data_IF_302158759977
#
_entry.id   IF_302158759977
#
_cell.length_a   1.000
_cell.length_b   1.000
_cell.length_c   1.000
_cell.angle_alpha   90.00
_cell.angle_beta   90.00
_cell.angle_gamma   90.00
#
_symmetry.space_group_name_H-M   'P 1'
#
loop_
_entity.id
_entity.type
_entity.pdbx_description
1 polymer ?
#
# COMPACT_ATOMS: atom_id res chain seq x y z
N UNK A 1 -2.67 21.01 9.03
CA UNK A 1 -2.31 19.75 8.18
C UNK A 1 -3.27 18.57 9.54
N UNK A 2 -4.40 18.38 9.23
CA UNK A 2 -4.37 16.72 9.99
C UNK A 2 -3.95 16.30 10.15
N UNK A 3 -3.33 15.81 11.56
CA UNK A 3 -1.99 14.70 11.58
C UNK A 3 -2.55 13.53 11.67
N UNK A 4 -1.84 12.51 10.48
CA UNK A 4 -1.73 11.13 9.86
C UNK A 4 -1.85 10.57 11.34
N UNK A 5 -3.00 10.38 11.66
CA UNK A 5 -2.92 9.07 13.44
C UNK A 5 -4.19 7.89 12.28
N UNK A 6 -3.25 6.61 12.88
CA UNK A 6 -3.87 5.51 12.29
C UNK A 6 -5.48 5.87 12.91
N UNK A 7 -6.37 5.63 11.82
CA UNK A 7 -8.27 5.86 11.65
C UNK A 7 -8.75 4.31 12.68
N UNK A 8 -7.81 3.14 12.62
CA UNK A 8 -8.08 2.24 13.28
C UNK A 8 -7.40 2.10 14.14
N UNK A 9 -7.58 1.48 15.50
CA UNK A 9 -6.70 0.93 16.72
C UNK A 9 -5.58 -0.04 16.01
N UNK A 10 -4.38 0.08 16.17
CA UNK A 10 -3.54 -1.24 16.08
C UNK A 10 -3.89 -2.20 16.84
N UNK A 11 -3.75 -3.40 15.79
CA UNK A 11 -4.56 -4.92 16.42
C UNK A 11 -4.23 -5.44 17.53
N UNK A 12 -4.91 -4.71 18.77
CA UNK A 12 -4.90 -5.51 20.08
C UNK A 12 -4.71 -6.90 20.16
N UNK A 13 -5.56 -7.25 19.70
CA UNK A 13 -6.08 -8.71 19.62
C UNK A 13 -6.39 -9.37 17.50
N UNK A 14 -6.57 -10.36 17.63
CA UNK A 14 -6.81 -10.98 16.13
C UNK A 14 -8.50 -10.33 16.00
N UNK A 15 -8.40 -9.31 15.53
CA UNK A 15 -10.21 -8.55 15.41
C UNK A 15 -10.15 -9.74 14.61
N UNK A 16 -11.81 -10.25 14.59
CA UNK A 16 -12.16 -11.35 13.72
C UNK A 16 -12.67 -10.57 12.57
N UNK A 17 -12.32 -10.93 11.20
CA UNK A 17 -12.81 -10.01 10.20
C UNK A 17 -14.66 -10.07 9.61
N UNK A 18 -14.66 -8.75 9.70
CA UNK A 18 -16.48 -9.00 9.16
C UNK A 18 -16.64 -10.65 8.09
N UNK A 19 -17.91 -10.97 8.00
CA UNK A 19 -18.34 -11.84 7.35
C UNK A 19 -18.00 -11.98 5.89
N UNK A 20 -18.67 -10.11 5.44
CA UNK A 20 -18.19 -9.98 4.37
C UNK A 20 -17.11 -9.99 3.85
N UNK A 21 -15.80 -9.20 4.86
CA UNK A 21 -14.55 -9.38 4.04
C UNK A 21 -13.98 -10.78 4.50
N UNK A 22 -14.53 -11.58 5.43
CA UNK A 22 -13.94 -13.18 5.10
C UNK A 22 -14.22 -14.15 3.95
N UNK A 23 -15.64 -13.26 3.05
CA UNK A 23 -16.10 -14.17 1.99
C UNK A 23 -15.62 -13.26 0.77
N UNK A 24 -14.81 -11.96 1.16
CA UNK A 24 -14.10 -11.30 -0.10
C UNK A 24 -12.90 -12.39 -0.46
N UNK A 25 -12.22 -12.73 1.20
CA UNK A 25 -10.81 -13.48 1.23
C UNK A 25 -11.01 -14.58 0.50
N UNK A 26 -12.04 -15.48 0.85
CA UNK A 26 -12.16 -16.99 0.33
C UNK A 26 -12.60 -16.96 -1.14
N UNK A 27 -13.20 -15.60 -1.65
CA UNK A 27 -13.81 -15.69 -3.26
C UNK A 27 -12.47 -15.52 -3.91
N UNK A 28 -11.93 -14.26 -3.63
CA UNK A 28 -10.74 -14.05 -4.23
C UNK A 28 -9.57 -14.70 -4.29
N UNK A 29 -9.32 -15.99 -3.47
CA UNK A 29 -8.42 -16.93 -2.73
C UNK A 29 -7.13 -15.65 -2.27
N UNK A 30 -7.06 -14.84 -1.30
CA UNK A 30 -6.31 -14.30 -0.68
C UNK A 30 -5.55 -15.18 0.57
N UNK A 31 -4.60 -14.30 0.28
CA UNK A 31 -3.87 -14.60 1.63
C UNK A 31 -2.58 -13.68 2.32
N UNK A 32 -2.33 -13.36 3.40
CA UNK A 32 -1.43 -12.04 4.37
C UNK A 32 -0.39 -11.40 3.10
N UNK A 33 -0.54 -10.83 2.94
CA UNK A 33 0.70 -9.77 2.16
C UNK A 33 2.09 -9.39 3.34
N UNK A 34 3.06 -9.65 2.67
CA UNK A 34 4.11 -9.75 3.62
C UNK A 34 4.46 -8.17 4.52
N UNK A 35 3.81 -7.15 3.74
CA UNK A 35 3.05 -5.68 3.93
C UNK A 35 2.44 -5.28 5.01
N UNK A 36 0.79 -5.99 5.06
CA UNK A 36 0.09 -5.96 5.79
C UNK A 36 -1.33 -6.39 4.76
N UNK A 37 -2.34 -6.36 4.86
CA UNK A 37 -3.65 -6.74 4.17
C UNK A 37 -3.28 -8.05 4.07
N UNK A 38 -4.04 -8.47 2.61
CA UNK A 38 -4.15 -9.48 1.87
C UNK A 38 -4.21 -9.24 0.82
N UNK A 39 -3.47 -10.45 -0.18
CA UNK A 39 -3.29 -10.19 -1.87
C UNK A 39 -3.79 -11.60 -2.35
N UNK A 40 -3.25 -11.42 -3.84
CA UNK A 40 -3.70 -12.97 -4.62
C UNK A 40 -2.67 -12.21 -6.53
N UNK A 41 -1.68 -13.01 -6.67
CA UNK A 41 -1.52 -12.84 -8.12
C UNK A 41 -2.42 -13.36 -9.01
N UNK A 42 -2.78 -12.62 -9.55
CA UNK A 42 -4.04 -13.07 -10.48
C UNK A 42 -3.80 -13.19 -12.06
N UNK A 43 -2.05 -12.62 -12.50
CA UNK A 43 -1.95 -12.30 -13.75
C UNK A 43 0.00 -12.46 -13.56
N UNK A 44 0.71 -13.25 -14.25
CA UNK A 44 1.68 -13.23 -14.50
C UNK A 44 1.89 -12.95 -15.77
N UNK A 45 2.89 -12.84 -16.53
CA UNK A 45 2.75 -12.56 -17.96
C UNK A 45 4.39 -13.37 -18.29
N UNK A 46 3.88 -14.03 -19.72
CA UNK A 46 5.00 -15.92 -20.16
C UNK A 46 5.80 -14.84 -20.90
N UNK A 47 6.28 -14.21 -21.42
CA UNK A 47 7.14 -13.21 -21.68
C UNK A 47 8.04 -12.55 -20.79
N UNK A 48 9.29 -12.56 -20.58
CA UNK A 48 10.32 -12.04 -20.45
C UNK A 48 11.00 -11.13 -21.15
N UNK A 49 11.18 -9.36 -20.30
CA UNK A 49 11.85 -8.41 -20.89
C UNK A 49 13.13 -8.11 -20.29
N UNK A 50 13.62 -7.49 -20.44
CA UNK A 50 15.27 -7.32 -20.11
C UNK A 50 15.28 -6.31 -19.11
N UNK A 51 15.26 -6.04 -18.04
CA UNK A 51 15.63 -4.81 -17.24
C UNK A 51 16.52 -4.63 -16.79
N UNK A 52 17.01 -3.30 -17.01
CA UNK A 52 18.89 -2.12 -16.91
C UNK A 52 20.04 -2.85 -17.67
N UNK A 53 20.46 -2.63 -18.50
CA UNK A 53 21.58 -2.77 -18.99
C UNK A 53 21.62 -4.46 -19.97
N UNK A 54 20.52 -5.15 -19.58
CA UNK A 54 20.21 -6.51 -20.16
C UNK A 54 20.44 -7.36 -19.31
N UNK A 55 21.05 -7.18 -18.23
CA UNK A 55 21.91 -8.28 -17.78
C UNK A 55 20.80 -9.00 -16.24
N UNK A 56 19.94 -8.75 -16.45
CA UNK A 56 18.05 -9.52 -15.85
C UNK A 56 17.45 -9.67 -16.69
N UNK A 57 16.71 -10.27 -16.21
CA UNK A 57 14.93 -10.64 -16.94
C UNK A 57 13.73 -10.39 -16.23
N UNK A 58 12.67 -9.81 -16.17
CA UNK A 58 11.40 -9.61 -15.41
C UNK A 58 10.52 -10.23 -16.46
N UNK A 59 9.16 -10.68 -16.07
CA UNK A 59 8.01 -11.03 -16.56
C UNK A 59 7.85 -9.34 -17.41
N UNK A 60 7.21 -9.44 -18.36
CA UNK A 60 6.29 -8.11 -19.12
C UNK A 60 5.66 -7.60 -17.89
N UNK A 61 4.65 -7.90 -17.23
CA UNK A 61 3.98 -7.13 -16.18
C UNK A 61 2.95 -8.46 -15.24
N UNK A 62 3.09 -7.88 -13.98
CA UNK A 62 1.82 -9.19 -12.57
C UNK A 62 0.85 -8.20 -12.41
N UNK A 63 -0.25 -8.69 -11.98
CA UNK A 63 -1.43 -8.34 -11.66
C UNK A 63 -1.24 -8.92 -10.45
N UNK A 64 -2.63 -8.03 -8.95
CA UNK A 64 -2.20 -9.00 -7.66
C UNK A 64 -4.00 -8.26 -7.72
N UNK A 65 -4.89 -8.99 -6.80
CA UNK A 65 -5.62 -8.05 -5.73
C UNK A 65 -4.71 -7.93 -4.67
N UNK A 66 -5.12 -6.71 -4.14
CA UNK A 66 -4.65 -6.48 -2.81
C UNK A 66 -6.05 -6.25 -2.01
N UNK A 67 -5.90 -5.68 -0.47
CA UNK A 67 -6.97 -5.81 0.29
C UNK A 67 -6.70 -5.34 1.32
N UNK A 68 -6.84 -4.40 2.02
CA UNK A 68 -6.93 -4.00 3.11
C UNK A 68 -8.23 -3.97 3.89
N UNK A 69 -8.39 -4.18 5.39
CA UNK A 69 -9.74 -4.89 5.98
C UNK A 69 -9.36 -4.21 7.34
N UNK A 70 -10.51 -3.73 8.34
CA UNK A 70 -10.17 -3.72 9.33
C UNK A 70 -9.68 -4.31 10.44
N UNK A 71 -9.30 -5.89 10.08
CA UNK A 71 -8.31 -7.07 10.38
C UNK A 71 -7.04 -6.73 10.37
N UNK A 72 -6.66 -5.99 9.26
CA UNK A 72 -5.00 -5.68 8.47
C UNK A 72 -5.61 -4.49 8.34
N UNK A 73 -5.52 -3.68 8.59
CA UNK A 73 -5.77 -2.24 7.90
C UNK A 73 -4.87 -1.10 7.47
N UNK A 74 -3.65 -1.99 7.39
CA UNK A 74 -1.73 -1.16 6.99
C UNK A 74 -1.42 -2.03 5.99
N UNK A 75 -0.46 -1.26 5.01
CA UNK A 75 0.26 -1.19 3.98
C UNK A 75 1.61 -0.99 4.24
N UNK A 76 1.99 -1.55 5.08
CA UNK A 76 3.27 -1.05 5.50
C UNK A 76 4.08 -0.25 4.55
N UNK A 77 5.50 0.68 5.07
CA UNK A 77 6.24 1.59 3.87
C UNK A 77 6.81 0.38 3.51
N UNK A 78 6.66 0.13 1.70
CA UNK A 78 7.64 -0.76 0.75
C UNK A 78 8.09 -0.17 -0.22
N UNK A 79 8.90 -0.31 -0.66
CA UNK A 79 9.16 0.22 -2.69
C UNK A 79 9.30 -0.96 -3.62
N UNK A 80 9.36 -0.84 -4.43
CA UNK A 80 9.19 -1.65 -5.92
C UNK A 80 10.37 -1.09 -6.38
N UNK A 81 11.37 -1.20 -7.42
CA UNK A 81 12.17 -0.53 -8.57
C UNK A 81 11.77 -0.57 -9.82
N UNK A 82 10.17 -1.37 -10.03
CA UNK A 82 9.27 -0.89 -10.74
C UNK A 82 8.37 -0.20 -10.38
N UNK A 83 7.34 0.60 -11.49
CA UNK A 83 6.23 1.19 -11.24
C UNK A 83 5.17 -0.09 -10.86
N UNK A 84 4.68 0.63 -9.88
CA UNK A 84 2.99 0.34 -9.75
C UNK A 84 1.74 1.06 -10.27
N UNK A 85 0.86 0.37 -10.95
CA UNK A 85 -0.41 1.37 -11.16
C UNK A 85 -1.56 0.63 -10.36
N UNK A 86 -2.10 1.13 -9.95
CA UNK A 86 -3.32 1.03 -9.18
C UNK A 86 -4.81 1.51 -9.57
N UNK A 87 -5.75 0.25 -9.46
CA UNK A 87 -7.43 0.58 -9.71
C UNK A 87 -7.64 0.07 -8.30
N UNK A 88 -8.77 0.97 -7.98
CA UNK A 88 -10.04 0.73 -6.85
C UNK A 88 -10.59 0.08 -7.71
N UNK A 89 -11.29 -1.05 -6.66
CA UNK A 89 -12.83 -1.61 -7.26
C UNK A 89 -13.61 -1.48 -6.13
N UNK A 90 -13.33 -1.05 -4.85
CA UNK A 90 -14.60 -0.57 -3.92
C UNK A 90 -13.33 -0.14 -2.04
N UNK A 91 -14.21 0.72 -1.42
CA UNK A 91 -13.23 1.02 -0.17
C UNK A 91 -12.93 1.80 -0.72
N UNK A 92 -12.67 2.38 0.75
CA UNK A 92 -11.70 3.71 0.68
C UNK A 92 -10.33 3.59 1.38
N UNK A 93 -9.17 4.24 1.00
CA UNK A 93 -7.92 4.95 1.67
C UNK A 93 -7.06 5.79 1.79
N UNK A 94 -6.50 5.87 2.62
CA UNK A 94 -5.04 6.90 2.63
C UNK A 94 -3.83 5.97 1.78
N UNK A 95 -3.08 6.96 0.19
CA UNK A 95 -1.67 6.64 -0.01
C UNK A 95 -0.90 7.29 0.93
N UNK A 96 -0.20 6.88 1.36
CA UNK A 96 1.01 8.17 1.65
C UNK A 96 2.55 7.94 0.73
N UNK A 97 3.10 8.75 0.23
CA UNK A 97 4.14 8.45 -0.69
C UNK A 97 5.20 9.57 -0.60
N UNK A 98 6.61 8.87 -0.09
CA UNK A 98 7.82 9.60 0.03
C UNK A 98 9.11 9.47 -1.23
N UNK A 99 8.93 10.16 -1.75
CA UNK A 99 9.71 10.52 -3.02
C UNK A 99 11.49 10.57 -2.73
N UNK A 100 11.77 9.40 -2.70
CA UNK A 100 13.28 9.11 -1.91
C UNK A 100 14.16 9.84 -3.09
N UNK A 101 14.04 9.62 -4.17
CA UNK A 101 14.73 10.09 -5.40
C UNK A 101 14.92 11.98 -5.88
N UNK A 102 13.69 12.11 -4.68
CA UNK A 102 13.43 14.32 -5.23
C UNK A 102 14.10 14.62 -3.88
N UNK A 103 14.83 14.52 -2.80
CA UNK A 103 15.29 15.00 -1.72
C UNK A 103 15.70 16.29 -2.51
N UNK A 104 15.67 17.37 -1.44
CA UNK A 104 15.81 18.69 -1.50
C UNK A 104 16.20 19.17 0.03
N UNK A 105 17.64 19.44 0.17
CA UNK A 105 18.10 19.88 1.72
C UNK A 105 17.83 19.05 2.62
N UNK A 106 18.50 17.52 1.72
CA UNK A 106 18.63 16.44 2.90
C UNK A 106 17.16 15.94 3.32
N UNK A 107 16.13 16.40 2.92
CA UNK A 107 14.65 15.96 3.19
C UNK A 107 13.26 15.58 1.97
N UNK A 108 12.79 14.41 1.76
CA UNK A 108 12.24 14.33 0.53
C UNK A 108 10.76 14.40 0.65
N UNK A 109 10.42 15.24 -0.34
CA UNK A 109 8.67 15.77 -0.22
C UNK A 109 8.10 13.98 0.04
N UNK A 110 7.03 14.69 0.25
CA UNK A 110 5.57 13.33 1.01
C UNK A 110 4.11 13.87 0.06
N UNK A 111 3.92 13.01 -0.43
CA UNK A 111 2.52 13.20 -0.93
C UNK A 111 1.54 12.01 0.01
N UNK A 112 0.42 13.04 0.29
CA UNK A 112 -0.97 12.14 0.46
C UNK A 112 -1.94 12.35 -0.13
N UNK A 113 -2.58 11.08 -0.51
CA UNK A 113 -3.86 11.17 -1.27
C UNK A 113 -4.98 10.28 -0.98
N UNK A 114 -6.29 10.51 -0.87
CA UNK A 114 -7.31 9.96 -0.42
C UNK A 114 -7.83 8.95 -1.63
N UNK A 115 -8.43 7.43 -1.46
CA UNK A 115 -8.34 6.70 -2.50
C UNK A 115 -9.82 6.11 -2.27
N UNK A 116 -10.63 6.11 -3.09
CA UNK A 116 -12.51 6.44 -3.15
C UNK A 116 -12.86 6.44 -4.13
N UNK A 117 -14.51 6.40 -4.29
CA UNK A 117 -15.35 6.63 -5.53
C UNK A 117 -15.87 8.04 -5.17
N UNK A 118 -15.51 8.67 -4.47
CA UNK A 118 -15.15 10.03 -4.05
C UNK A 118 -14.52 11.34 -5.42
N UNK A 119 -14.64 11.22 -7.01
CA UNK A 119 -13.59 11.77 -7.62
C UNK A 119 -13.82 13.38 -7.93
N UNK A 120 -15.35 13.30 -8.06
CA UNK A 120 -15.23 14.88 -7.83
C UNK A 120 -14.97 15.66 -6.60
N UNK A 121 -14.69 14.83 -5.55
CA UNK A 121 -14.19 15.17 -4.19
C UNK A 121 -12.55 15.71 -4.27
N UNK A 122 -11.98 14.81 -5.38
CA UNK A 122 -10.58 14.66 -5.30
C UNK A 122 -10.20 13.23 -5.13
N UNK A 123 -11.16 12.61 -4.48
CA UNK A 123 -10.67 10.87 -4.31
C UNK A 123 -9.89 10.17 -5.35
N UNK A 124 -8.86 9.43 -5.67
CA UNK A 124 -8.26 8.52 -6.70
C UNK A 124 -8.87 7.67 -7.17
N UNK A 125 -9.64 7.07 -8.07
CA UNK A 125 -10.15 5.38 -8.03
C UNK A 125 -8.49 4.89 -9.31
N UNK A 126 -8.00 5.40 -10.06
CA UNK A 126 -6.33 5.48 -10.58
C UNK A 126 -5.47 6.41 -10.51
N UNK A 127 -4.67 5.71 -9.90
CA UNK A 127 -3.06 6.38 -9.49
C UNK A 127 -1.79 5.28 -9.82
N UNK A 128 -0.61 6.17 -10.04
CA UNK A 128 0.67 5.40 -10.62
C UNK A 128 1.79 5.89 -8.88
N UNK A 129 2.56 4.82 -8.73
CA UNK A 129 3.37 5.11 -8.07
C UNK A 129 4.75 4.45 -8.85
N UNK A 130 5.06 5.36 -9.43
CA UNK A 130 6.54 5.13 -10.06
C UNK A 130 7.91 4.48 -9.11
N UNK A 131 8.75 3.37 -9.37
CA UNK A 131 9.74 2.72 -9.71
C UNK A 131 10.50 3.62 -8.40
N UNK A 132 10.93 3.19 -7.08
CA UNK A 132 12.07 3.72 -5.77
C UNK A 132 11.48 4.87 -5.24
N UNK A 133 10.30 5.09 -5.02
CA UNK A 133 9.13 5.75 -3.95
C UNK A 133 9.17 4.18 -2.76
N UNK A 134 8.64 5.38 -1.22
CA UNK A 134 8.25 4.44 -0.86
C UNK A 134 6.80 4.73 -0.56
N UNK A 135 5.80 3.89 -0.51
CA UNK A 135 4.46 3.79 -0.34
C UNK A 135 4.11 3.30 0.86
N UNK A 136 3.13 3.73 1.35
CA UNK A 136 2.31 3.11 2.43
C UNK A 136 0.98 3.12 2.45
N UNK A 137 -0.27 2.41 2.62
CA UNK A 137 -1.68 2.50 2.58
C UNK A 137 -2.21 2.24 3.78
N UNK A 138 -3.35 2.52 4.11
CA UNK A 138 -4.31 2.66 4.99
C UNK A 138 -5.63 2.30 5.13
N UNK A 139 -6.36 1.99 5.41
CA UNK A 139 -8.02 2.10 5.36
C UNK A 139 -8.66 3.17 5.76
N UNK A 140 -9.45 3.82 5.14
CA UNK A 140 -10.51 4.87 5.97
C UNK A 140 -11.75 3.73 6.13
N UNK A 141 -12.42 4.83 7.28
CA UNK A 141 -13.92 4.25 7.16
C UNK A 141 -14.90 5.03 5.83
N UNK A 142 -15.78 3.96 5.54
CA UNK A 142 -16.33 4.54 4.50
C UNK A 142 -17.29 5.68 4.81
N UNK A 143 -17.33 6.90 4.43
CA UNK A 143 -18.41 8.29 3.80
C UNK A 143 -19.58 7.62 3.25
N UNK A 144 -20.96 7.43 4.54
CA UNK A 144 -22.24 7.60 3.47
C UNK A 144 -23.02 6.33 2.68
N UNK A 145 -21.62 5.21 2.84
CA UNK A 145 -22.10 3.91 1.99
C UNK A 145 -21.98 3.00 2.79
N UNK A 146 -22.16 2.92 4.00
CA UNK A 146 -22.55 1.72 4.52
C UNK A 146 -23.72 0.73 3.44
N UNK A 147 -23.46 -0.20 3.04
CA UNK A 147 -24.41 -0.97 2.57
C UNK A 147 -25.61 -1.13 3.59
N UNK A 148 -26.91 -1.59 3.23
CA UNK A 148 -28.03 -1.14 4.18
C UNK A 148 -27.73 -2.08 5.14
N UNK A 149 -27.05 -2.60 5.15
CA UNK A 149 -26.30 -3.98 6.36
C UNK A 149 -25.25 -3.49 7.14
N UNK A 150 -24.86 -1.80 7.24
CA UNK A 150 -24.23 -1.36 8.07
C UNK A 150 -22.44 -1.84 8.23
N UNK A 151 -22.21 -2.87 7.40
CA UNK A 151 -20.51 -3.88 7.28
C UNK A 151 -19.22 -2.86 6.59
N UNK A 152 -18.03 -2.34 7.51
CA UNK A 152 -17.25 -1.60 6.40
C UNK A 152 -16.51 -3.24 5.98
N UNK A 153 -16.80 -2.83 4.30
CA UNK A 153 -15.77 -3.72 3.68
C UNK A 153 -14.63 -4.14 2.91
N UNK A 154 -13.89 -2.88 3.55
CA UNK A 154 -12.31 -3.17 3.35
C UNK A 154 -12.17 -2.30 2.21
N UNK A 155 -10.75 -1.95 2.03
CA UNK A 155 -10.19 -1.51 0.69
C UNK A 155 -9.54 -2.70 -0.16
N UNK A 156 -10.66 -2.60 -1.49
CA UNK A 156 -9.80 -3.33 -2.38
C UNK A 156 -9.44 -2.92 -3.70
N UNK A 157 -8.39 -3.33 -4.07
CA UNK A 157 -7.67 -2.81 -5.29
C UNK A 157 -6.85 -3.72 -6.22
N UNK A 158 -7.24 -3.83 -7.56
CA UNK A 158 -5.31 -4.32 -8.01
C UNK A 158 -4.52 -3.92 -8.23
N UNK A 159 -3.37 -4.38 -8.42
CA UNK A 159 -1.97 -3.15 -8.14
C UNK A 159 -1.41 -4.71 -9.68
N UNK A 160 -1.12 -3.73 -10.76
CA UNK A 160 -0.35 -3.79 -11.87
C UNK A 160 1.18 -3.53 -12.09
N UNK A 161 2.32 -4.28 -11.74
CA UNK A 161 3.59 -3.81 -11.52
C UNK A 161 3.98 -3.95 -12.87
N UNK A 162 4.69 -2.90 -13.70
CA UNK A 162 5.36 -2.73 -15.19
C UNK A 162 7.13 -2.62 -14.81
N UNK A 163 8.18 -3.60 -15.34
CA UNK A 163 8.18 -4.70 -15.19
C UNK A 163 7.18 -5.07 -14.33
N UNK A 164 7.15 -6.93 -14.30
CA UNK A 164 6.29 -7.28 -13.81
C UNK A 164 7.15 -7.54 -12.12
N UNK A 165 6.57 -7.72 -11.01
CA UNK A 165 6.85 -8.06 -9.50
C UNK A 165 7.92 -9.01 -9.44
N UNK A 166 9.10 -8.63 -8.56
CA UNK A 166 9.77 -9.87 -8.52
C UNK A 166 10.76 -9.40 -7.28
N UNK A 167 10.91 -10.65 -5.93
CA UNK A 167 10.83 -10.42 -4.71
C UNK A 167 12.58 -9.45 -4.28
N UNK A 168 13.29 -9.51 -5.56
CA UNK A 168 14.58 -8.46 -5.69
C UNK A 168 14.82 -7.42 -5.57
N UNK A 169 13.32 -6.86 -6.05
CA UNK A 169 13.28 -5.25 -6.27
C UNK A 169 12.41 -4.88 -5.26
N UNK A 170 11.95 -5.56 -4.45
CA UNK A 170 11.01 -5.29 -3.35
C UNK A 170 11.96 -4.86 -1.59
N UNK A 171 11.65 -3.70 -1.17
CA UNK A 171 12.29 -3.80 0.25
C UNK A 171 11.44 -3.06 1.24
N UNK A 172 11.59 -3.17 2.69
CA UNK A 172 10.89 -2.50 3.35
C UNK A 172 11.76 -0.94 3.83
N UNK A 173 10.93 0.03 4.35
CA UNK A 173 11.40 1.48 4.85
C UNK A 173 12.20 1.03 5.88
N UNK A 174 12.89 1.61 6.68
CA UNK A 174 13.52 1.11 7.87
C UNK A 174 13.18 2.73 8.99
N UNK A 175 13.31 2.38 9.89
CA UNK A 175 13.68 3.47 10.67
C UNK A 175 14.69 4.37 10.50
N UNK A 176 15.36 4.09 10.71
CA UNK A 176 16.97 4.36 9.73
C UNK A 176 16.77 6.00 8.80
N UNK A 177 16.39 4.67 7.81
CA UNK A 177 16.42 5.38 6.48
C UNK A 177 15.12 6.91 6.69
N UNK A 178 14.14 6.35 7.37
CA UNK A 178 13.03 7.02 7.49
C UNK A 178 13.31 8.47 8.17
N UNK A 179 14.51 8.50 9.14
CA UNK A 179 14.91 9.43 9.73
C UNK A 179 15.79 10.23 9.01
N UNK A 180 16.06 9.73 7.72
CA UNK A 180 17.02 9.99 7.01
C UNK A 180 16.50 10.86 5.70
N UNK A 181 15.66 10.51 5.38
CA UNK A 181 14.44 11.15 4.77
C UNK A 181 13.41 12.06 5.01
N UNK A 182 13.33 12.08 6.35
CA UNK A 182 12.11 13.09 6.71
C UNK A 182 12.40 13.96 8.07
N UNK A 183 11.62 15.21 8.59
CA UNK A 183 11.98 15.80 9.33
C UNK A 183 11.43 15.03 10.68
N UNK A 184 12.49 14.89 12.22
CA UNK A 184 11.71 15.02 13.31
C UNK A 184 10.24 14.54 13.31
N UNK A 185 9.30 15.71 13.02
CA UNK A 185 7.67 15.99 13.31
C UNK A 185 7.39 14.37 12.09
N UNK A 186 7.60 14.86 10.65
CA UNK A 186 7.26 13.51 9.84
C UNK A 186 7.45 12.04 10.32
N UNK A 187 8.92 12.07 11.40
CA UNK A 187 8.85 10.68 11.75
C UNK A 187 7.84 10.24 12.65
N UNK A 188 7.78 11.45 13.53
CA UNK A 188 6.59 11.06 14.88
C UNK A 188 5.84 10.70 14.45
N UNK A 189 4.95 11.74 13.40
CA UNK A 189 3.96 11.36 12.47
C UNK A 189 3.47 9.86 11.71
N UNK A 190 4.82 9.20 10.91
CA UNK A 190 4.37 7.83 10.50
C UNK A 190 5.16 6.97 10.75
N UNK A 191 6.18 6.98 11.70
CA UNK A 191 6.44 5.68 11.81
C UNK A 191 5.85 4.87 12.19
N UNK A 192 4.28 4.95 12.88
CA UNK A 192 3.63 3.48 13.07
C UNK A 192 3.45 2.63 11.55
N UNK A 193 3.71 3.48 10.27
CA UNK A 193 3.20 2.62 9.24
C UNK A 193 4.58 1.89 8.67
N UNK A 194 5.61 1.91 9.14
CA UNK A 194 6.61 0.99 9.27
C UNK A 194 6.37 -0.29 9.75
N UNK A 195 7.07 -1.66 9.38
CA UNK A 195 6.54 -3.24 9.28
C UNK A 195 7.23 -2.94 10.82
N UNK A 196 6.36 -3.87 11.98
CA UNK A 196 7.14 -4.06 13.23
C UNK A 196 8.29 -4.19 13.11
N UNK A 197 9.33 -5.50 12.21
CA UNK A 197 10.62 -6.11 12.73
C UNK A 197 11.25 -4.61 11.95
N UNK A 198 11.00 -3.22 11.40
CA UNK A 198 11.76 -2.36 10.99
C UNK A 198 11.75 -1.37 12.41
N UNK A 199 11.05 -1.36 13.50
CA UNK A 199 11.44 -0.69 14.19
C UNK A 199 12.30 -1.43 15.45
N UNK A 200 12.79 -2.73 15.19
CA UNK A 200 13.64 -3.11 16.47
C UNK A 200 15.12 -3.19 16.09
N UNK A 201 15.77 -3.01 14.75
CA UNK A 201 16.74 -2.76 14.20
C UNK A 201 17.61 -1.07 14.31
N UNK A 202 16.92 -0.44 15.40
CA UNK A 202 17.36 0.78 15.67
C UNK A 202 18.97 0.21 16.52
#
# INVERSE_FOLDING_TARGET
MTKTHPPFPPPSQPTKEPPSVIQTIQSLDLHPHPEGGYYQETFRHPQEIPIANGAATRSAGTCIHYFLTPGSPLGAFHRNKSRTVHTLHRGRGRYVVIHADEKKDGKAPVEEFVVGHGVERGEKVEWVVEGGKWKASYLLPEEGHADDDGEERGLLITETVEPGFAIEDHDFLTLQEMKELLTPEQVEEMSWMLRENSIEKS
#
